data_IF_607368212118
#
_entry.id   IF_607368212118
#
_cell.length_a   1.000
_cell.length_b   1.000
_cell.length_c   1.000
_cell.angle_alpha   90.00
_cell.angle_beta   90.00
_cell.angle_gamma   90.00
#
_symmetry.space_group_name_H-M   'P 1'
#
loop_
_entity.id
_entity.type
_entity.pdbx_description
1 polymer ?
#
# COMPACT_ATOMS: atom_id res chain seq x y z
N UNK A 1 -11.13 6.16 -16.24
CA UNK A 1 -12.43 6.85 -15.37
C UNK A 1 -12.43 8.28 -15.73
N UNK A 2 -12.99 9.03 -15.44
CA UNK A 2 -13.23 10.34 -15.47
C UNK A 2 -12.64 11.04 -14.67
N UNK A 3 -10.96 11.84 -14.80
CA UNK A 3 -10.64 12.33 -13.84
C UNK A 3 -11.83 13.94 -13.65
N UNK A 4 -12.06 13.99 -12.18
CA UNK A 4 -12.54 15.38 -11.69
C UNK A 4 -12.13 15.88 -11.15
N UNK A 5 -11.69 17.30 -11.34
CA UNK A 5 -11.24 18.18 -10.32
C UNK A 5 -11.86 19.06 -9.03
N UNK A 6 -10.88 18.98 -7.95
CA UNK A 6 -11.29 19.61 -6.66
C UNK A 6 -12.68 20.86 -6.46
N UNK A 7 -13.04 21.41 -7.51
CA UNK A 7 -14.00 22.27 -7.62
C UNK A 7 -15.04 21.67 -8.17
N UNK A 8 -14.67 20.92 -8.98
CA UNK A 8 -16.07 19.75 -9.68
C UNK A 8 -16.84 18.95 -8.35
N UNK A 9 -15.64 18.28 -7.11
CA UNK A 9 -15.98 17.37 -6.50
C UNK A 9 -16.75 18.51 -5.30
N UNK A 10 -15.96 19.28 -4.92
CA UNK A 10 -16.95 20.83 -4.27
C UNK A 10 -18.41 21.03 -4.56
N UNK A 11 -18.60 21.41 -5.52
CA UNK A 11 -19.69 21.39 -6.28
C UNK A 11 -20.47 20.23 -6.23
N UNK A 12 -20.31 19.33 -6.11
CA UNK A 12 -20.99 17.76 -5.54
C UNK A 12 -21.24 18.17 -4.24
N UNK A 13 -20.69 18.47 -3.19
CA UNK A 13 -21.37 18.82 -1.95
C UNK A 13 -20.28 18.05 -1.20
N UNK A 14 -19.05 17.12 -2.04
CA UNK A 14 -17.93 16.62 -0.62
C UNK A 14 -16.80 18.09 -0.21
N UNK A 15 -16.60 17.38 1.15
CA UNK A 15 -16.03 18.21 1.74
C UNK A 15 -14.06 18.41 1.33
N UNK A 16 -13.76 19.08 1.31
CA UNK A 16 -11.91 19.36 1.12
C UNK A 16 -11.79 18.78 2.86
N UNK A 17 -10.70 17.99 3.17
CA UNK A 17 -10.49 17.80 4.58
C UNK A 17 -8.65 17.92 4.66
N UNK A 18 -8.75 18.91 5.35
CA UNK A 18 -7.12 19.32 5.87
C UNK A 18 -6.81 18.25 6.30
N UNK A 19 -5.48 17.96 6.11
CA UNK A 19 -4.62 16.73 6.81
C UNK A 19 -2.91 16.98 6.60
N UNK A 20 -2.86 16.58 8.14
CA UNK A 20 -0.99 17.21 7.91
C UNK A 20 0.11 16.16 7.48
N UNK A 21 -0.93 15.21 6.91
CA UNK A 21 -0.40 13.80 6.60
C UNK A 21 0.78 13.48 7.83
N UNK A 22 0.65 13.41 9.00
CA UNK A 22 1.22 12.69 9.91
C UNK A 22 0.38 12.45 11.56
N UNK A 23 -0.69 13.46 12.06
CA UNK A 23 -1.44 13.24 13.01
C UNK A 23 -2.57 12.01 12.40
N UNK A 24 -2.68 10.60 13.25
CA UNK A 24 -3.60 9.97 12.76
C UNK A 24 -4.83 10.31 13.10
N UNK A 25 -5.81 10.30 12.23
CA UNK A 25 -7.57 10.71 12.19
C UNK A 25 -8.74 9.60 11.62
N UNK A 26 -9.06 9.45 12.78
CA UNK A 26 -10.44 8.91 12.31
C UNK A 26 -11.77 9.29 11.80
N UNK A 27 -12.30 8.65 10.30
CA UNK A 27 -12.99 9.67 9.45
C UNK A 27 -14.10 8.58 10.28
N UNK A 28 -15.24 9.24 10.85
CA UNK A 28 -16.07 8.98 11.24
C UNK A 28 -17.53 8.84 9.92
N UNK A 29 -18.80 8.17 9.98
CA UNK A 29 -19.89 8.59 9.49
C UNK A 29 -21.05 9.45 10.54
N UNK A 30 -21.94 10.00 9.87
CA UNK A 30 -22.98 10.86 10.84
C UNK A 30 -23.71 9.91 11.87
N UNK A 31 -23.36 8.40 12.09
CA UNK A 31 -23.83 7.89 13.17
C UNK A 31 -22.96 8.11 13.75
N UNK A 32 -21.37 8.51 13.75
CA UNK A 32 -20.00 7.81 14.42
C UNK A 32 -19.33 7.05 14.29
N UNK A 33 -19.94 6.21 13.14
CA UNK A 33 -19.20 5.23 12.86
C UNK A 33 -18.20 5.23 11.85
N UNK A 34 -16.72 4.82 12.47
CA UNK A 34 -15.30 4.89 12.06
C UNK A 34 -15.54 4.46 10.87
N UNK A 35 -15.09 5.22 9.43
CA UNK A 35 -15.02 3.80 7.88
C UNK A 35 -13.48 4.67 7.45
N UNK A 36 -13.33 5.08 7.91
CA UNK A 36 -11.97 5.45 7.35
C UNK A 36 -10.82 5.53 8.61
N UNK A 37 -9.77 5.24 8.29
CA UNK A 37 -8.38 6.02 9.38
C UNK A 37 -7.62 7.19 8.57
N UNK A 38 -7.21 8.39 8.61
CA UNK A 38 -6.04 8.64 8.23
C UNK A 38 -4.79 8.31 9.04
N UNK A 39 -3.93 7.19 8.66
CA UNK A 39 -2.90 6.19 9.46
C UNK A 39 -1.96 7.55 10.21
N UNK A 40 -1.41 8.51 9.41
CA UNK A 40 -0.62 9.49 10.08
C UNK A 40 0.98 8.57 9.85
N UNK A 41 2.05 8.88 10.90
CA UNK A 41 3.46 8.04 10.35
C UNK A 41 3.18 8.23 12.19
N UNK A 42 4.21 7.37 12.56
CA UNK A 42 4.69 7.02 13.90
C UNK A 42 5.49 8.06 14.49
N UNK A 43 5.58 8.22 15.37
CA UNK A 43 6.71 9.70 15.94
C UNK A 43 8.56 9.34 15.99
N UNK A 44 8.92 9.33 14.60
CA UNK A 44 10.19 9.10 14.59
C UNK A 44 9.97 9.42 13.42
N UNK A 45 11.83 10.52 13.67
CA UNK A 45 12.28 11.28 12.57
C UNK A 45 12.91 10.70 11.70
N UNK A 46 13.39 9.44 11.46
CA UNK A 46 13.40 8.48 10.73
C UNK A 46 12.69 7.79 9.67
N UNK A 47 11.13 8.22 9.92
CA UNK A 47 10.42 7.19 9.72
C UNK A 47 9.83 7.66 7.60
N UNK A 48 10.34 8.99 7.82
CA UNK A 48 9.97 9.88 6.37
C UNK A 48 11.14 9.22 5.88
N UNK A 49 12.58 9.02 6.09
CA UNK A 49 13.01 8.31 5.46
C UNK A 49 13.18 7.21 5.10
N UNK A 50 12.98 6.22 5.92
CA UNK A 50 12.70 4.73 6.20
C UNK A 50 11.85 4.40 5.03
N UNK A 51 10.14 4.85 4.63
CA UNK A 51 9.66 5.36 3.42
C UNK A 51 10.23 5.44 2.32
N UNK A 52 11.37 6.59 2.07
CA UNK A 52 12.03 6.56 0.52
C UNK A 52 12.61 6.12 0.24
N UNK A 53 13.53 5.36 1.26
CA UNK A 53 14.37 4.00 1.19
C UNK A 53 13.98 3.32 0.58
N UNK A 54 12.67 2.46 1.45
CA UNK A 54 11.32 1.33 0.62
C UNK A 54 11.30 1.76 -0.34
N UNK A 55 10.73 2.63 -0.78
CA UNK A 55 10.56 3.11 -2.31
C UNK A 55 11.63 2.82 -3.25
N UNK A 56 12.81 3.31 -2.73
CA UNK A 56 13.85 3.63 -3.91
C UNK A 56 14.57 1.44 -4.29
N UNK A 57 14.00 1.01 -3.19
CA UNK A 57 14.38 -0.09 -3.02
C UNK A 57 13.65 -1.15 -4.24
N UNK A 58 11.88 -1.00 -3.76
CA UNK A 58 11.23 -1.48 -4.55
C UNK A 58 11.04 -0.94 -6.13
N UNK A 59 11.87 0.55 -6.46
CA UNK A 59 11.91 0.72 -7.43
C UNK A 59 13.23 0.67 -8.23
N UNK A 60 14.15 0.01 -8.04
CA UNK A 60 15.32 -0.53 -7.97
C UNK A 60 15.18 -2.17 -8.50
N UNK A 61 14.50 -2.98 -7.82
CA UNK A 61 14.01 -4.20 -7.84
C UNK A 61 13.33 -4.28 -8.89
N UNK A 62 12.06 -3.48 -8.94
CA UNK A 62 11.58 -3.67 -10.02
C UNK A 62 11.74 -3.12 -11.46
N UNK A 63 12.82 -2.14 -11.54
CA UNK A 63 13.70 -1.87 -12.96
C UNK A 63 14.28 -3.13 -13.04
N UNK A 64 15.36 -3.99 -12.19
CA UNK A 64 15.69 -5.45 -12.40
C UNK A 64 15.56 -6.11 -12.82
N UNK A 65 14.00 -6.49 -12.40
CA UNK A 65 12.95 -7.10 -12.88
C UNK A 65 12.23 -7.35 -14.42
N UNK A 66 12.82 -8.12 -14.95
CA UNK A 66 12.01 -8.35 -16.49
C UNK A 66 10.96 -8.98 -16.64
N UNK A 67 9.62 -7.55 -16.22
CA UNK A 67 8.27 -8.12 -16.27
C UNK A 67 8.05 -7.79 -17.49
N UNK A 68 7.02 -8.90 -18.19
CA UNK A 68 6.14 -8.91 -19.36
C UNK A 68 5.11 -7.79 -19.41
N UNK A 69 5.49 -7.35 -20.51
CA UNK A 69 4.35 -6.20 -20.98
C UNK A 69 2.83 -6.21 -20.35
N UNK A 70 2.57 -7.43 -20.18
CA UNK A 70 0.86 -7.51 -19.80
C UNK A 70 0.82 -7.42 -18.49
N UNK A 71 1.54 -7.73 -17.41
CA UNK A 71 2.00 -7.46 -16.21
C UNK A 71 1.51 -5.92 -15.93
N UNK A 72 2.15 -4.71 -16.72
CA UNK A 72 1.97 -3.46 -16.40
C UNK A 72 0.54 -3.10 -16.45
N UNK A 73 0.03 -3.70 -17.24
CA UNK A 73 -1.08 -3.34 -17.55
C UNK A 73 -2.35 -3.58 -16.39
N UNK A 74 -2.76 -2.92 -15.29
CA UNK A 74 -3.47 -2.74 -14.29
C UNK A 74 -4.62 -1.99 -14.00
N UNK A 75 -5.75 -2.15 -13.75
CA UNK A 75 -7.32 -1.23 -13.19
C UNK A 75 -6.29 0.22 -12.53
N UNK A 76 -5.69 -0.55 -11.85
CA UNK A 76 -4.76 0.28 -10.11
C UNK A 76 -3.69 1.11 -10.89
N UNK A 77 -3.26 0.56 -12.26
CA UNK A 77 -2.64 1.96 -12.78
C UNK A 77 -1.73 0.98 -13.53
N UNK A 78 -0.20 2.05 -13.98
CA UNK A 78 0.76 1.14 -14.92
C UNK A 78 2.05 0.77 -14.24
N UNK A 79 1.79 -0.07 -13.28
CA UNK A 79 2.89 -0.71 -12.36
C UNK A 79 2.86 -2.53 -12.82
N UNK A 80 3.87 -3.09 -12.99
CA UNK A 80 3.65 -4.66 -12.59
C UNK A 80 3.44 -4.91 -11.30
N UNK A 81 2.37 -6.32 -11.16
CA UNK A 81 2.46 -6.40 -9.11
C UNK A 81 2.62 -7.95 -9.01
N UNK A 82 3.29 -8.05 -7.85
CA UNK A 82 3.38 -9.30 -7.45
C UNK A 82 2.78 -9.68 -6.01
N UNK A 83 1.88 -10.79 -5.98
CA UNK A 83 1.49 -10.93 -4.86
C UNK A 83 1.82 -12.07 -4.19
N UNK A 84 2.16 -11.42 -2.98
CA UNK A 84 2.98 -12.55 -1.86
C UNK A 84 2.31 -12.53 -0.87
N UNK A 85 2.65 -13.46 0.40
CA UNK A 85 1.55 -14.43 1.60
C UNK A 85 1.05 -15.25 1.35
N UNK A 86 0.53 -15.21 2.25
CA UNK A 86 -0.77 -16.20 2.10
C UNK A 86 -2.32 -16.51 1.32
N UNK A 87 -2.60 -16.91 0.80
CA UNK A 87 -3.50 -17.57 0.01
C UNK A 87 -4.93 -18.48 0.91
N UNK A 88 -6.00 -18.01 1.21
CA UNK A 88 -6.99 -18.96 1.30
C UNK A 88 -8.29 -18.57 0.88
N UNK A 89 -8.96 -19.58 0.04
CA UNK A 89 -10.06 -19.40 -0.48
C UNK A 89 -10.04 -20.43 -2.10
N UNK A 90 -11.13 -20.69 -2.63
CA UNK A 90 -11.15 -21.55 -4.38
C UNK A 90 -11.07 -22.92 -3.85
N UNK A 91 -11.42 -23.31 -2.78
CA UNK A 91 -11.08 -24.65 -2.38
C UNK A 91 -10.28 -25.48 -2.04
N UNK A 92 -9.54 -24.39 -1.37
CA UNK A 92 -8.60 -24.85 -0.57
C UNK A 92 -9.18 -25.19 0.94
N UNK A 93 -8.69 -26.71 1.59
CA UNK A 93 -8.98 -26.98 2.76
C UNK A 93 -7.54 -26.25 3.82
N UNK A 94 -6.83 -25.32 3.62
CA UNK A 94 -6.00 -24.81 4.62
C UNK A 94 -5.28 -23.65 3.63
N UNK A 95 -4.55 -22.64 4.50
CA UNK A 95 -3.58 -21.07 3.85
C UNK A 95 -2.91 -21.80 3.42
N UNK A 96 -2.08 -21.53 2.34
CA UNK A 96 -1.01 -21.72 1.20
C UNK A 96 -0.29 -20.45 0.79
N UNK A 97 1.07 -20.74 0.91
CA UNK A 97 1.87 -19.57 0.25
C UNK A 97 1.60 -19.17 -0.76
N UNK A 98 1.35 -17.92 -1.32
CA UNK A 98 1.31 -17.74 -3.04
C UNK A 98 3.22 -18.15 -3.62
N UNK A 99 2.83 -18.57 -4.54
CA UNK A 99 4.55 -19.18 -5.16
C UNK A 99 4.20 -18.40 -6.45
N UNK A 100 5.30 -17.05 -5.99
CA UNK A 100 5.78 -15.85 -6.69
C UNK A 100 6.83 -16.50 -7.88
N UNK A 101 6.72 -17.40 -8.52
CA UNK A 101 7.82 -17.92 -9.33
C UNK A 101 8.95 -17.67 -9.81
N UNK A 102 9.51 -17.25 -10.89
CA UNK A 102 11.01 -16.69 -11.28
C UNK A 102 11.02 -15.04 -10.46
N UNK A 103 9.73 -14.93 -9.53
CA UNK A 103 10.45 -13.53 -9.23
C UNK A 103 10.90 -13.24 -7.29
N UNK A 104 10.78 -15.09 -6.84
CA UNK A 104 11.19 -15.53 -5.69
C UNK A 104 12.49 -14.61 -4.99
N UNK A 105 13.49 -14.98 -5.93
CA UNK A 105 14.47 -13.90 -5.33
C UNK A 105 14.38 -12.51 -4.84
N UNK A 106 13.35 -11.98 -5.87
CA UNK A 106 13.26 -9.85 -5.83
C UNK A 106 12.73 -10.16 -4.58
N UNK A 107 11.34 -10.91 -4.34
CA UNK A 107 10.50 -11.13 -3.16
C UNK A 107 11.35 -11.14 -2.01
N UNK A 108 12.24 -11.85 -1.85
CA UNK A 108 12.79 -12.25 -0.71
C UNK A 108 13.70 -11.04 -0.22
N UNK A 109 14.35 -10.79 -1.21
CA UNK A 109 14.95 -9.25 -0.81
C UNK A 109 14.41 -8.55 -0.36
N UNK A 110 13.03 -8.13 -0.75
CA UNK A 110 11.87 -6.57 -0.49
C UNK A 110 11.58 -7.37 1.27
N UNK A 111 11.02 -8.62 1.44
CA UNK A 111 10.62 -8.82 2.72
C UNK A 111 11.75 -9.03 3.43
N UNK A 112 13.22 -8.84 3.43
CA UNK A 112 14.46 -8.99 3.85
C UNK A 112 14.39 -7.67 4.69
N UNK A 113 14.01 -6.42 4.02
CA UNK A 113 13.79 -5.14 3.59
C UNK A 113 13.66 -4.53 5.01
N UNK A 114 14.70 -3.79 6.09
CA UNK A 114 14.14 -3.68 7.76
C UNK A 114 13.27 -2.25 7.21
N UNK A 115 13.68 -1.47 6.40
CA UNK A 115 12.52 -0.14 6.12
C UNK A 115 10.90 -0.94 5.88
N UNK A 116 10.66 -1.66 4.52
CA UNK A 116 9.75 -2.14 4.20
C UNK A 116 8.91 -3.17 5.68
N UNK A 117 9.94 -3.67 6.29
CA UNK A 117 9.61 -5.05 8.00
C UNK A 117 9.07 -3.23 8.59
N UNK A 118 9.37 -1.90 8.43
CA UNK A 118 9.00 -1.64 9.42
C UNK A 118 7.90 -0.39 8.88
N UNK A 119 7.66 -0.32 7.71
CA UNK A 119 6.04 0.40 7.20
C UNK A 119 4.67 -1.14 7.35
N UNK A 120 5.12 -2.36 7.52
CA UNK A 120 4.51 -3.22 7.77
C UNK A 120 4.21 -3.55 8.78
N UNK A 121 5.15 -3.45 10.13
CA UNK A 121 4.43 -3.23 11.60
C UNK A 121 3.88 -2.29 12.07
N UNK A 122 4.19 -0.96 11.53
CA UNK A 122 3.20 0.24 11.95
C UNK A 122 1.68 -0.01 11.38
N UNK A 123 1.65 -0.17 9.85
CA UNK A 123 0.33 -0.94 9.63
C UNK A 123 -0.74 -1.98 10.18
N UNK A 124 0.40 -2.62 10.97
CA UNK A 124 -0.33 -3.39 12.10
C UNK A 124 -0.53 -3.21 13.31
N UNK A 125 0.02 -2.05 13.70
CA UNK A 125 -0.49 -1.18 14.87
C UNK A 125 -1.81 -0.86 15.13
N UNK A 126 -1.85 0.01 13.50
CA UNK A 126 -3.13 0.40 13.51
C UNK A 126 -4.57 -0.50 13.17
N UNK A 127 -4.01 -1.67 13.21
CA UNK A 127 -5.36 -2.52 13.30
C UNK A 127 -5.83 -3.29 14.41
N UNK A 128 -5.11 -2.83 15.46
CA UNK A 128 -5.16 -3.50 16.94
C UNK A 128 -5.39 -2.91 17.71
#
# INVERSE_FOLDING_TARGET
>A
KKRRSVAELLGLGFQLFQWDGVSARPLSDSAGRIFAVLAGQPDNHEWRAAVLRAYDAIKQEGAAADFPTDMWRHRRGLFAAINVGLSYGKGLTAPTSLDTKTYAPLVDRLLANTDIIRMANFSGSLAA
#
